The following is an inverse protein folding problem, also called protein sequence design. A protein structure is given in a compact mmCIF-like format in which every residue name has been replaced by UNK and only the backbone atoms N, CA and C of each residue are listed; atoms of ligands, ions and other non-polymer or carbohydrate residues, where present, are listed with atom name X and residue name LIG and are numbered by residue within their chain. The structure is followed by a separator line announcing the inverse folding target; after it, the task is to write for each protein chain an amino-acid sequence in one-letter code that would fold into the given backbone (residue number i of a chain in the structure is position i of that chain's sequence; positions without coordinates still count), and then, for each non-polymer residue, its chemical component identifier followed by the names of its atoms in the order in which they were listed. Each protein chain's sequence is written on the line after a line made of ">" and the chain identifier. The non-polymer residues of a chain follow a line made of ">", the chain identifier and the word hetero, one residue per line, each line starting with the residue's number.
data_IF_351738972978
#
_entry.id   IF_351738972978
#
_cell.length_a   1.000
_cell.length_b   1.000
_cell.length_c   1.000
_cell.angle_alpha   90.00
_cell.angle_beta   90.00
_cell.angle_gamma   90.00
#
_symmetry.space_group_name_H-M   'P 1'
#
loop_
_entity.id
_entity.type
_entity.pdbx_description
1 polymer ?
#
# COMPACT_ATOMS: atom_id res chain seq x y z
N UNK A 1 15.97 15.16 8.84
CA UNK A 1 16.87 14.13 7.95
C UNK A 1 16.25 15.36 6.31
N UNK A 2 16.99 16.20 6.00
CA UNK A 2 16.95 16.84 4.61
C UNK A 2 16.80 16.03 3.49
N UNK A 3 16.47 15.33 3.03
CA UNK A 3 16.32 14.32 1.74
C UNK A 3 16.11 15.23 0.41
N UNK A 4 17.36 15.28 -0.43
CA UNK A 4 17.73 16.30 -1.34
C UNK A 4 17.44 15.48 -2.53
N UNK A 5 16.14 15.10 -3.01
CA UNK A 5 15.30 14.37 -3.82
C UNK A 5 14.76 15.51 -4.70
N UNK A 6 14.11 15.29 -5.96
CA UNK A 6 12.97 15.79 -6.72
C UNK A 6 11.78 15.60 -6.10
N UNK A 7 10.79 16.12 -5.30
CA UNK A 7 9.77 15.93 -4.84
C UNK A 7 8.72 16.09 -6.30
N UNK A 8 7.76 15.37 -5.85
CA UNK A 8 6.68 14.94 -6.81
C UNK A 8 5.30 15.23 -5.69
N UNK A 9 4.09 15.50 -6.48
CA UNK A 9 2.89 15.23 -5.84
C UNK A 9 2.09 13.94 -5.10
N UNK A 10 1.93 13.79 -3.98
CA UNK A 10 1.33 13.03 -3.58
C UNK A 10 0.41 12.04 -3.60
N UNK A 11 0.62 11.61 -5.48
CA UNK A 11 -0.45 10.92 -6.36
C UNK A 11 -0.77 9.13 -6.17
N UNK A 12 -1.54 8.70 -6.28
CA UNK A 12 -1.86 7.09 -5.77
C UNK A 12 -1.20 6.68 -7.54
N UNK A 13 0.23 5.56 -7.40
CA UNK A 13 0.39 5.55 -8.83
C UNK A 13 -0.60 4.44 -9.63
N UNK A 14 -1.40 3.42 -8.93
CA UNK A 14 -2.33 2.83 -9.83
C UNK A 14 -3.66 3.78 -10.70
N UNK A 15 -4.01 5.27 -9.92
CA UNK A 15 -5.26 5.82 -11.05
C UNK A 15 -4.40 7.50 -10.74
N UNK A 16 -3.22 7.81 -10.30
CA UNK A 16 -2.98 9.19 -10.29
C UNK A 16 -3.97 10.03 -9.66
N UNK A 17 -4.90 10.27 -8.98
CA UNK A 17 -5.49 10.81 -7.96
C UNK A 17 -4.36 11.00 -6.92
N UNK A 18 -4.75 12.21 -6.21
CA UNK A 18 -4.29 12.49 -4.49
C UNK A 18 -4.47 11.71 -3.61
N UNK A 19 -3.54 11.46 -2.86
CA UNK A 19 -3.87 9.97 -1.71
C UNK A 19 -3.81 11.15 -0.66
N UNK A 20 -4.48 10.84 0.37
CA UNK A 20 -4.79 11.65 1.99
C UNK A 20 -3.07 11.63 2.47
N UNK A 21 -2.93 12.13 3.61
CA UNK A 21 -2.02 12.19 4.44
C UNK A 21 -2.10 10.88 5.41
N UNK A 22 -1.18 9.95 5.37
CA UNK A 22 -1.31 8.55 6.16
C UNK A 22 -1.56 8.93 7.65
N UNK A 23 -2.49 8.50 8.27
CA UNK A 23 -3.06 8.43 9.79
C UNK A 23 -3.13 6.99 10.54
N UNK A 24 -2.88 7.09 11.21
CA UNK A 24 -3.04 5.81 12.59
C UNK A 24 -4.46 4.91 12.59
N UNK A 25 -4.11 3.75 11.93
CA UNK A 25 -4.92 3.05 11.92
C UNK A 25 -5.25 1.30 12.69
N UNK A 26 -5.79 0.92 13.37
CA UNK A 26 -6.18 -0.10 14.17
C UNK A 26 -6.52 -1.07 13.26
N UNK A 27 -5.27 -2.29 13.20
CA UNK A 27 -5.72 -3.57 12.88
C UNK A 27 -6.55 -4.36 13.70
N UNK A 28 -7.00 -5.87 13.24
CA UNK A 28 -7.86 -6.44 13.25
C UNK A 28 -6.90 -7.68 14.98
N UNK A 29 -6.17 -6.95 15.35
CA UNK A 29 -5.08 -8.04 15.90
C UNK A 29 -4.62 -6.92 17.27
N UNK A 30 -5.12 -5.52 17.13
CA UNK A 30 -5.23 -4.60 18.27
C UNK A 30 -3.29 -3.66 17.71
N UNK A 31 -2.96 -4.64 16.85
CA UNK A 31 -1.71 -3.59 16.35
C UNK A 31 -2.31 -2.20 15.64
N UNK A 32 -1.00 -1.13 15.36
CA UNK A 32 -1.61 0.07 15.01
C UNK A 32 -0.03 0.31 13.81
N UNK A 33 -0.98 0.33 12.50
CA UNK A 33 0.28 1.20 11.59
C UNK A 33 -0.66 2.37 11.31
N UNK A 34 0.46 2.89 10.53
CA UNK A 34 0.32 3.99 9.86
C UNK A 34 -0.03 3.94 8.15
N UNK A 35 -1.41 4.46 7.74
CA UNK A 35 -1.69 4.02 6.24
C UNK A 35 -3.27 4.86 6.27
N UNK A 36 -3.80 4.05 5.06
CA UNK A 36 -5.22 4.81 4.92
C UNK A 36 -5.52 3.65 3.48
N UNK A 37 -6.35 4.31 2.34
CA UNK A 37 -7.33 3.64 1.33
C UNK A 37 -7.06 4.71 -0.02
N UNK A 38 -6.70 5.03 -1.19
CA UNK A 38 -7.47 5.45 -2.17
C UNK A 38 -8.34 5.12 -2.44
N UNK A 39 -9.34 6.40 -2.91
CA UNK A 39 -10.64 6.30 -3.57
C UNK A 39 -10.70 5.29 -4.51
N UNK A 40 -9.61 4.57 -5.44
CA UNK A 40 -9.76 3.88 -6.40
C UNK A 40 -9.36 1.97 -5.35
N UNK A 41 -9.81 2.04 -4.38
CA UNK A 41 -8.89 0.55 -3.28
C UNK A 41 -8.13 0.21 -2.71
N UNK A 42 -6.70 1.26 -3.36
CA UNK A 42 -5.79 0.57 -3.44
C UNK A 42 -5.17 1.09 -1.59
N UNK A 43 -5.01 -0.10 -0.86
CA UNK A 43 -4.21 0.40 0.17
C UNK A 43 -2.72 1.13 0.44
N UNK A 44 -2.28 1.70 1.29
CA UNK A 44 -1.07 2.27 1.60
C UNK A 44 -0.68 2.27 2.99
N UNK A 45 0.99 2.20 3.26
CA UNK A 45 1.37 1.87 4.59
C UNK A 45 2.86 2.60 4.52
N UNK A 46 2.60 3.52 5.57
CA UNK A 46 3.64 4.21 5.83
C UNK A 46 4.41 4.21 7.14
N UNK A 47 5.80 3.84 7.21
CA UNK A 47 6.91 3.19 8.14
C UNK A 47 7.47 4.61 8.53
N UNK A 48 6.92 4.94 9.95
CA UNK A 48 7.73 6.30 10.49
C UNK A 48 8.98 5.94 11.07
N UNK A 49 9.52 4.57 11.02
CA UNK A 49 11.10 4.25 11.55
C UNK A 49 11.65 4.00 10.66
N UNK A 50 11.42 3.58 9.11
CA UNK A 50 12.41 3.18 8.03
C UNK A 50 12.82 2.00 8.05
N UNK A 51 12.42 0.90 8.83
CA UNK A 51 13.06 -0.27 9.54
C UNK A 51 12.08 -0.99 9.57
N UNK A 52 10.86 -1.05 9.64
CA UNK A 52 9.73 -1.93 9.96
C UNK A 52 8.54 -2.04 8.86
N UNK A 53 9.01 -1.31 7.65
CA UNK A 53 8.01 -1.86 6.33
C UNK A 53 7.78 -3.36 6.39
N UNK A 54 8.32 -4.17 6.33
CA UNK A 54 7.96 -5.87 6.22
C UNK A 54 6.40 -5.83 7.30
N UNK A 55 6.82 -5.59 8.11
CA UNK A 55 5.51 -5.74 9.34
C UNK A 55 4.63 -4.97 8.95
N UNK A 56 4.61 -3.62 8.36
CA UNK A 56 3.71 -2.74 7.88
C UNK A 56 2.95 -3.06 6.66
N UNK A 57 4.04 -3.97 5.77
CA UNK A 57 3.60 -4.58 4.53
C UNK A 57 2.14 -5.22 4.94
N UNK A 58 2.33 -6.23 5.53
CA UNK A 58 1.32 -7.81 6.22
C UNK A 58 -0.21 -6.83 6.75
N UNK A 59 0.23 -6.18 7.96
CA UNK A 59 -1.08 -5.28 7.81
C UNK A 59 -1.82 -4.29 6.25
N UNK A 60 -1.20 -3.78 5.99
CA UNK A 60 -1.53 -3.01 4.49
C UNK A 60 -2.22 -4.31 3.56
N UNK A 61 -1.41 -5.51 3.31
CA UNK A 61 -2.29 -6.45 2.52
C UNK A 61 -3.85 -6.81 3.18
N UNK A 62 -3.73 -7.47 4.42
CA UNK A 62 -5.14 -7.01 4.99
C UNK A 62 -5.96 -5.68 4.93
N UNK A 63 -5.26 -5.10 5.32
CA UNK A 63 -6.41 -3.96 5.45
C UNK A 63 -6.96 -3.72 3.61
N UNK A 64 -6.07 -4.08 2.55
CA UNK A 64 -6.37 -4.14 0.93
C UNK A 64 -7.60 -5.23 1.11
N UNK A 65 -7.45 -6.27 1.70
CA UNK A 65 -8.45 -7.47 1.87
C UNK A 65 -9.72 -7.19 2.52
N UNK A 66 -9.98 -5.80 3.45
CA UNK A 66 -10.95 -5.06 4.30
C UNK A 66 -11.21 -5.86 5.39
N UNK A 67 -9.84 -6.60 5.54
CA UNK A 67 -9.82 -7.12 7.65
C UNK A 67 -9.83 -8.48 6.73
N UNK A 68 -9.56 -9.39 5.98
CA UNK A 68 -10.25 -10.60 5.47
C UNK A 68 -8.42 -11.11 5.47
N UNK A 69 -8.15 -11.55 6.80
CA UNK A 69 -6.82 -11.97 6.81
C UNK A 69 -6.40 -13.21 6.43
N UNK A 70 -7.39 -14.05 5.89
CA UNK A 70 -7.53 -15.52 5.69
C UNK A 70 -7.19 -15.45 3.64
N UNK A 71 -8.08 -14.35 3.46
CA UNK A 71 -7.51 -13.91 1.73
C UNK A 71 -6.58 -13.43 1.79
N UNK A 72 -6.04 -12.36 2.74
CA UNK A 72 -4.55 -12.19 2.54
C UNK A 72 -3.82 -12.86 2.19
N UNK A 73 -3.52 -14.15 2.77
CA UNK A 73 -2.52 -15.06 3.03
C UNK A 73 -2.28 -16.01 2.08
N UNK A 74 -3.75 -15.77 0.61
CA UNK A 74 -4.19 -16.95 -0.15
C UNK A 74 -3.26 -16.21 -1.10
N UNK A 75 -3.18 -14.43 -1.29
CA UNK A 75 -2.59 -13.94 -2.42
C UNK A 75 -1.62 -14.00 -2.86
N UNK A 76 -1.09 -14.36 -4.15
CA UNK A 76 0.11 -13.88 -4.45
C UNK A 76 0.53 -12.86 -5.21
N UNK A 77 1.75 -12.80 -4.60
CA UNK A 77 2.43 -11.19 -5.05
C UNK A 77 2.90 -10.85 -7.18
N UNK A 78 2.05 -10.14 -7.49
CA UNK A 78 2.21 -10.10 -9.43
C UNK A 78 1.64 -11.06 -9.98
N UNK A 79 0.73 -12.05 -9.33
CA UNK A 79 -0.72 -12.54 -9.65
C UNK A 79 -2.11 -11.96 -9.55
N UNK A 80 -1.92 -11.97 -7.99
CA UNK A 80 -2.96 -11.46 -7.38
C UNK A 80 -3.40 -10.13 -6.66
N UNK A 81 -2.21 -9.48 -6.52
CA UNK A 81 -2.11 -8.14 -6.14
C UNK A 81 -0.86 -7.41 -6.93
N UNK A 82 -0.22 -6.15 -6.89
CA UNK A 82 0.61 -5.08 -7.02
C UNK A 82 1.76 -4.43 -6.32
N UNK A 83 2.08 -4.30 -6.23
CA UNK A 83 3.17 -3.38 -4.74
C UNK A 83 3.99 -2.00 -5.75
N UNK A 84 3.60 -1.18 -4.93
CA UNK A 84 4.76 -0.20 -5.57
C UNK A 84 5.27 0.72 -4.26
N UNK A 85 6.79 1.05 -4.71
CA UNK A 85 7.02 2.04 -3.10
C UNK A 85 8.32 2.74 -3.42
N UNK A 86 7.74 3.77 -2.65
CA UNK A 86 8.59 5.01 -2.50
C UNK A 86 9.14 5.86 -1.58
N UNK A 87 9.89 6.74 -1.22
CA UNK A 87 10.23 7.87 -0.06
C UNK A 87 9.00 8.39 -0.13
N UNK A 88 9.10 8.30 0.97
CA UNK A 88 7.51 10.09 1.31
C UNK A 88 8.19 11.03 2.42
N UNK A 89 7.85 11.90 2.20
CA UNK A 89 8.10 13.28 3.29
C UNK A 89 6.76 13.47 4.22
N UNK A 90 6.40 13.31 5.36
CA UNK A 90 5.18 12.77 6.01
C UNK A 90 4.95 14.47 6.31
N UNK A 91 6.11 15.33 6.67
CA UNK A 91 6.20 16.68 7.25
C UNK A 91 5.34 17.39 5.89
N UNK A 92 5.63 17.09 5.06
CA UNK A 92 5.20 18.25 3.67
C UNK A 92 4.42 17.16 2.58
N UNK A 93 3.94 15.97 3.17
CA UNK A 93 3.30 15.02 2.19
C UNK A 93 3.81 15.99 0.84
N UNK A 94 5.10 15.13 0.31
CA UNK A 94 5.12 14.49 -0.62
C UNK A 94 5.95 13.69 -0.73
N UNK A 95 6.07 12.65 -2.42
CA UNK A 95 7.13 11.51 -2.70
C UNK A 95 8.04 12.44 -3.26
N UNK A 96 9.07 11.33 -3.26
CA UNK A 96 10.62 12.03 -3.25
C UNK A 96 11.12 10.92 -4.38
N UNK A 97 11.49 11.32 -5.48
CA UNK A 97 11.71 10.81 -6.67
C UNK A 97 13.52 10.72 -6.83
N UNK A 98 14.28 9.73 -6.80
CA UNK A 98 15.83 9.65 -6.96
C UNK A 98 15.78 10.85 -5.53
N UNK A 99 16.33 9.69 -4.89
CA UNK A 99 17.83 9.61 -4.04
C UNK A 99 19.16 9.90 -4.55
N UNK A 100 19.41 10.87 -4.16
CA UNK A 100 21.25 11.16 -4.66
C UNK A 100 22.25 10.06 -4.17
N UNK A 101 22.33 9.06 -5.15
CA UNK A 101 23.68 8.40 -5.50
C UNK A 101 24.43 8.12 -3.93
N UNK A 102 24.40 7.49 -3.26
CA UNK A 102 25.25 7.30 -2.32
C UNK A 102 23.91 7.21 -0.68
N UNK A 103 23.56 7.75 -0.57
CA UNK A 103 22.07 8.13 0.46
C UNK A 103 21.26 6.35 0.51
N UNK A 104 22.00 6.16 1.74
CA UNK A 104 21.14 4.63 2.51
C UNK A 104 19.95 4.87 2.70
N UNK A 105 18.99 5.12 2.04
CA UNK A 105 17.54 5.19 2.55
C UNK A 105 16.64 4.16 2.31
N UNK A 106 16.16 3.87 2.84
CA UNK A 106 14.83 2.47 2.48
C UNK A 106 13.99 3.25 2.27
N UNK A 107 13.18 2.90 1.33
CA UNK A 107 11.82 3.37 0.92
C UNK A 107 10.99 3.24 2.06
N UNK A 108 10.09 3.95 2.46
CA UNK A 108 9.28 4.12 3.79
C UNK A 108 7.44 4.21 3.81
N UNK A 109 7.08 4.64 1.90
CA UNK A 109 5.61 4.39 1.45
C UNK A 109 5.75 3.12 0.69
N UNK A 110 4.20 2.45 1.05
CA UNK A 110 4.03 1.29 0.16
C UNK A 110 2.40 1.48 -0.17
N UNK A 111 2.28 1.09 -1.50
CA UNK A 111 0.97 0.69 -2.27
C UNK A 111 0.42 -0.54 -2.32
N UNK A 112 -0.29 -1.07 -2.15
CA UNK A 112 -0.74 -2.34 -2.54
C UNK A 112 -2.13 -2.07 -3.51
N UNK A 113 -1.94 -2.42 -4.64
CA UNK A 113 -3.39 -2.70 -5.45
C UNK A 113 -3.80 -4.59 -5.36
N UNK A 114 -4.81 -4.68 -4.95
CA UNK A 114 -5.42 -5.90 -4.75
C UNK A 114 -6.18 -6.32 -6.18
N UNK A 115 -6.16 -7.59 -7.02
CA UNK A 115 -6.66 -7.74 -8.13
C UNK A 115 -7.87 -8.07 -8.09
N UNK A 116 -8.83 -7.25 -8.09
CA UNK A 116 -10.51 -7.70 -8.29
C UNK A 116 -10.59 -8.58 -9.16
N UNK A 117 -10.62 -10.33 -9.24
CA UNK A 117 -11.08 -11.16 -9.90
C UNK A 117 -12.62 -10.97 -9.56
N UNK A 118 -13.39 -10.37 -10.45
CA UNK A 118 -14.71 -10.59 -10.29
C UNK A 118 -15.49 -12.01 -10.60
N UNK A 119 -15.84 -13.01 -9.18
CA UNK A 119 -16.43 -14.13 -10.02
C UNK A 119 -16.52 -14.31 -11.02
N UNK A 120 -16.06 -14.45 -12.13
CA UNK A 120 -16.89 -14.76 -13.36
C UNK A 120 -16.46 -16.46 -13.52
N UNK A 121 -18.10 -16.81 -13.32
CA UNK A 121 -17.90 -18.54 -13.73
C UNK A 121 -18.48 -19.51 -12.57
N UNK A 122 -19.66 -19.63 -12.36
CA UNK A 122 -20.34 -20.98 -11.71
C UNK A 122 -21.75 -20.56 -11.44
N UNK A 123 -22.49 -20.55 -12.38
CA UNK A 123 -24.06 -20.94 -12.26
C UNK A 123 -23.72 -21.95 -13.75
N UNK A 124 -23.60 -23.15 -14.11
CA UNK A 124 -23.56 -24.30 -15.16
C UNK A 124 -24.29 -25.35 -14.11
N UNK A 125 -25.49 -25.25 -13.51
CA UNK A 125 -26.29 -27.00 -13.57
C UNK A 125 -27.66 -26.27 -13.57
N UNK A 126 -28.23 -27.39 -14.49
CA UNK A 126 -29.64 -27.51 -14.31
C UNK A 126 -30.73 -26.97 -15.58
N UNK A 127 -30.72 -27.41 -16.64
CA UNK A 127 -31.62 -28.31 -17.49
C UNK A 127 -32.07 -29.05 -17.83
N UNK A 128 -31.79 -30.39 -17.68
CA UNK A 128 -32.35 -31.63 -18.63
C UNK A 128 -33.81 -31.32 -19.32
#
# INVERSE_FOLDING_TARGET
>A
MRISGRVKKPLCPFCGEPFKKPEDIKAGLGNVFTGGKCKCGTAYVFDRSGHNLGEAYVDALVFACNGDWEKAWTLTPDADYKIESFHYNQGSHQLIESIKKGLRTSENLLFIKVENKAQSGKENSKRR
#
